data_IF_379973444958
#
_entry.id   IF_379973444958
#
_cell.length_a   1.000
_cell.length_b   1.000
_cell.length_c   1.000
_cell.angle_alpha   90.00
_cell.angle_beta   90.00
_cell.angle_gamma   90.00
#
_symmetry.space_group_name_H-M   'P 1'
#
loop_
_entity.id
_entity.type
_entity.pdbx_description
1 polymer ?
#
# COMPACT_ATOMS: atom_id res chain seq x y z
N UNK A 1 26.58 -39.16 33.94
CA UNK A 1 26.75 -38.14 33.09
C UNK A 1 25.93 -38.17 31.53
N UNK A 2 24.43 -38.82 31.83
CA UNK A 2 23.62 -38.98 31.07
C UNK A 2 22.32 -38.74 31.42
N UNK A 3 21.72 -38.14 32.22
CA UNK A 3 20.68 -37.47 32.45
C UNK A 3 20.33 -35.90 31.82
N UNK A 4 21.46 -35.34 32.27
CA UNK A 4 21.59 -33.99 32.08
C UNK A 4 21.28 -33.68 30.75
N UNK A 5 22.05 -33.98 29.52
CA UNK A 5 22.08 -33.74 28.38
C UNK A 5 20.70 -33.94 27.28
N UNK A 6 20.43 -35.28 27.97
CA UNK A 6 18.76 -35.47 27.29
C UNK A 6 17.70 -34.65 27.44
N UNK A 7 17.80 -34.03 28.64
CA UNK A 7 17.05 -33.09 28.95
C UNK A 7 17.38 -31.42 28.35
N UNK A 8 18.79 -31.22 28.12
CA UNK A 8 18.59 -29.78 27.49
C UNK A 8 18.21 -30.50 26.17
N UNK A 9 18.71 -31.74 25.39
CA UNK A 9 18.08 -32.01 24.08
C UNK A 9 16.34 -31.61 23.56
N UNK A 10 15.14 -31.87 24.99
CA UNK A 10 13.87 -31.82 24.82
C UNK A 10 13.69 -30.42 24.68
N UNK A 11 14.36 -29.52 25.58
CA UNK A 11 14.19 -28.20 25.93
C UNK A 11 14.43 -27.21 24.40
N UNK A 12 14.96 -27.50 23.86
CA UNK A 12 15.15 -27.14 22.44
C UNK A 12 14.25 -27.36 21.51
N UNK A 13 12.85 -28.62 21.38
CA UNK A 13 12.34 -28.44 20.87
C UNK A 13 11.08 -27.50 21.16
N UNK A 14 11.10 -26.74 22.19
CA UNK A 14 10.14 -25.75 22.06
C UNK A 14 10.26 -24.81 21.46
N UNK A 15 9.65 -24.63 20.39
CA UNK A 15 9.05 -23.78 19.48
C UNK A 15 10.01 -22.27 19.42
N UNK A 16 10.99 -22.16 19.07
CA UNK A 16 12.09 -21.12 19.07
C UNK A 16 11.90 -20.41 18.10
N UNK A 17 10.42 -19.33 17.28
CA UNK A 17 10.29 -19.31 15.87
C UNK A 17 12.10 -18.80 15.58
N UNK A 18 11.76 -19.03 14.53
CA UNK A 18 12.73 -18.83 13.66
C UNK A 18 13.23 -17.52 13.12
N UNK A 19 14.54 -17.09 13.10
CA UNK A 19 14.56 -15.39 12.74
C UNK A 19 13.61 -15.26 11.70
N UNK A 20 14.32 -15.95 10.30
CA UNK A 20 13.34 -15.57 9.58
C UNK A 20 11.91 -15.30 9.80
N UNK A 21 10.97 -15.91 10.63
CA UNK A 21 9.39 -15.87 11.01
C UNK A 21 9.52 -14.72 11.79
N UNK A 22 10.48 -13.76 12.72
CA UNK A 22 10.81 -12.79 13.44
C UNK A 22 11.06 -11.37 12.58
N UNK A 23 11.54 -11.60 11.51
CA UNK A 23 12.05 -10.67 10.33
C UNK A 23 10.87 -10.12 10.04
N UNK A 24 9.67 -11.47 9.34
CA UNK A 24 8.67 -11.46 8.60
C UNK A 24 7.69 -10.67 9.23
N UNK A 25 7.31 -10.92 10.76
CA UNK A 25 6.58 -10.62 11.80
C UNK A 25 7.03 -8.97 11.60
N UNK A 26 7.88 -8.31 11.66
CA UNK A 26 8.75 -6.94 11.90
C UNK A 26 8.07 -6.51 10.46
N UNK A 27 8.50 -6.74 9.52
CA UNK A 27 8.31 -6.49 8.23
C UNK A 27 6.79 -6.24 7.99
N UNK A 28 6.19 -6.70 8.17
CA UNK A 28 4.07 -6.90 8.33
C UNK A 28 3.64 -5.97 9.08
N UNK A 29 4.42 -5.88 10.74
CA UNK A 29 4.15 -4.85 11.03
C UNK A 29 4.47 -3.01 10.88
N UNK A 30 6.06 -3.28 10.12
CA UNK A 30 6.67 -1.85 9.73
C UNK A 30 5.24 -1.72 8.66
N UNK A 31 5.06 -2.71 7.79
CA UNK A 31 4.47 -1.84 6.36
C UNK A 31 2.73 -1.48 7.09
N UNK A 32 2.13 -2.59 7.79
CA UNK A 32 0.61 -1.69 8.59
C UNK A 32 0.84 -0.71 8.95
N UNK A 33 2.19 0.31 10.14
CA UNK A 33 2.43 1.55 10.42
C UNK A 33 2.50 2.31 9.24
N UNK A 34 3.18 2.13 8.19
CA UNK A 34 3.49 2.67 6.90
C UNK A 34 1.95 2.99 6.04
N UNK A 35 1.49 1.77 6.11
CA UNK A 35 -0.23 2.25 5.13
C UNK A 35 -0.81 3.08 5.66
N UNK A 36 -1.05 3.09 7.53
CA UNK A 36 -1.60 3.84 8.15
C UNK A 36 -0.94 5.46 7.93
N UNK A 37 0.07 5.71 7.71
CA UNK A 37 1.13 7.14 7.54
C UNK A 37 0.82 7.43 6.19
N UNK A 38 0.73 6.45 4.91
CA UNK A 38 0.29 6.80 3.92
C UNK A 38 -1.40 7.53 3.72
N UNK A 39 -2.44 6.96 4.46
CA UNK A 39 -3.90 7.11 5.07
C UNK A 39 -3.71 8.42 5.28
N UNK A 40 -3.13 8.84 6.39
CA UNK A 40 -2.96 9.99 7.21
C UNK A 40 -2.07 10.92 6.10
N UNK A 41 -1.53 10.82 5.40
CA UNK A 41 -1.04 12.04 4.86
C UNK A 41 -1.40 12.28 3.62
N UNK A 42 -2.95 11.27 3.38
CA UNK A 42 -3.54 11.44 1.90
C UNK A 42 -4.68 12.79 2.73
N UNK A 43 -5.25 11.99 3.39
CA UNK A 43 -5.53 13.18 4.46
C UNK A 43 -5.35 14.79 4.63
N UNK A 44 -4.23 14.46 5.14
CA UNK A 44 -3.47 15.78 5.20
C UNK A 44 -3.12 16.72 3.96
N UNK A 45 -2.85 15.81 2.52
CA UNK A 45 -2.78 16.76 1.69
C UNK A 45 -3.95 17.24 1.03
N UNK A 46 -5.19 16.33 1.23
CA UNK A 46 -6.62 16.80 0.55
C UNK A 46 -6.54 18.32 1.16
N UNK A 47 -7.24 18.01 2.38
CA UNK A 47 -7.19 18.75 3.68
C UNK A 47 -6.14 20.18 3.33
N UNK A 48 -4.77 20.15 3.35
CA UNK A 48 -4.08 21.42 2.73
C UNK A 48 -4.40 22.23 1.11
N UNK A 49 -5.32 20.98 0.20
CA UNK A 49 -5.51 21.70 -0.62
C UNK A 49 -4.29 22.37 -1.81
N UNK A 50 -3.37 21.32 -1.64
CA UNK A 50 -2.34 21.35 -2.40
C UNK A 50 -2.40 20.70 -4.29
N UNK A 51 -3.66 20.20 -4.15
CA UNK A 51 -4.01 19.92 -5.83
C UNK A 51 -5.50 19.96 -6.22
N UNK A 52 -5.62 20.99 -6.67
CA UNK A 52 -6.98 21.63 -7.56
C UNK A 52 -6.90 21.40 -9.30
N UNK A 53 -6.87 20.20 -9.53
CA UNK A 53 -6.29 20.12 -11.24
C UNK A 53 -7.34 20.62 -12.42
N UNK A 54 -8.65 20.92 -11.80
CA UNK A 54 -9.45 21.04 -12.92
C UNK A 54 -10.53 22.49 -12.16
N UNK A 55 -9.96 22.75 -11.10
CA UNK A 55 -10.51 24.70 -10.62
C UNK A 55 -11.94 24.54 -10.33
N UNK A 56 -12.40 23.32 -10.12
CA UNK A 56 -13.53 23.02 -8.97
C UNK A 56 -13.64 23.46 -7.60
N UNK A 57 -12.87 23.70 -6.98
CA UNK A 57 -12.34 24.31 -5.55
C UNK A 57 -12.41 22.69 -4.47
N UNK A 58 -12.42 21.34 -5.55
CA UNK A 58 -12.44 20.23 -4.92
C UNK A 58 -11.07 19.39 -4.64
N UNK A 59 -10.58 19.67 -3.48
CA UNK A 59 -9.05 18.72 -3.52
C UNK A 59 -8.96 17.60 -3.63
N UNK A 60 -8.10 17.34 -4.65
CA UNK A 60 -7.57 16.00 -4.71
C UNK A 60 -6.34 15.61 -3.72
N UNK A 61 -6.64 13.73 -3.75
CA UNK A 61 -5.51 13.22 -3.12
C UNK A 61 -4.00 13.07 -4.32
N UNK A 62 -3.16 12.50 -3.98
CA UNK A 62 -1.99 12.88 -4.22
C UNK A 62 -1.06 11.47 -4.48
N UNK A 63 0.11 11.38 -5.47
CA UNK A 63 1.13 10.58 -5.41
C UNK A 63 2.31 10.89 -4.46
N UNK A 64 2.53 8.94 -4.20
CA UNK A 64 3.54 8.97 -3.36
C UNK A 64 5.12 10.16 -3.46
N UNK A 65 5.24 10.47 -5.11
CA UNK A 65 6.14 12.14 -5.25
C UNK A 65 5.55 12.66 -5.00
N UNK A 66 4.37 13.33 -4.86
CA UNK A 66 3.76 14.74 -4.40
C UNK A 66 3.70 15.05 -3.19
N UNK A 67 3.06 13.78 -2.43
CA UNK A 67 3.24 13.73 -1.06
C UNK A 67 4.63 13.95 0.13
N UNK A 68 5.84 13.46 -1.10
CA UNK A 68 6.89 13.22 -0.46
C UNK A 68 7.58 14.64 -1.01
N UNK A 69 7.00 15.58 -1.53
CA UNK A 69 8.26 17.23 -2.23
C UNK A 69 8.76 16.75 -3.16
N UNK A 70 8.27 15.11 -3.71
CA UNK A 70 9.84 14.98 -4.85
C UNK A 70 9.34 14.90 -6.15
N UNK A 71 7.99 14.86 -6.64
CA UNK A 71 7.24 15.54 -8.07
C UNK A 71 6.54 17.00 -7.76
N UNK A 72 6.25 17.39 -8.79
CA UNK A 72 5.77 18.93 -8.95
C UNK A 72 4.05 18.34 -8.36
N UNK A 73 3.54 19.08 -8.12
CA UNK A 73 2.04 19.47 -7.89
C UNK A 73 1.33 19.50 -9.36
N UNK A 74 0.12 18.45 -9.71
CA UNK A 74 -0.37 18.14 -11.03
C UNK A 74 -0.87 19.57 -11.05
N UNK A 75 -0.96 20.15 -12.98
CA UNK A 75 -1.24 21.57 -13.00
C UNK A 75 -0.28 22.48 -12.76
N UNK A 76 0.67 22.58 -12.04
CA UNK A 76 1.67 23.75 -11.30
C UNK A 76 2.79 23.18 -11.54
N UNK A 77 4.08 24.38 -11.23
CA UNK A 77 5.52 24.40 -10.96
C UNK A 77 5.87 23.91 -9.61
N UNK A 78 5.11 24.13 -8.32
CA UNK A 78 5.48 23.73 -6.83
C UNK A 78 5.62 22.65 -6.43
N UNK A 79 6.14 22.37 -5.29
CA UNK A 79 5.73 21.21 -4.64
C UNK A 79 6.02 20.94 -3.20
N UNK A 80 5.37 20.42 -2.52
CA UNK A 80 4.61 20.57 -1.16
C UNK A 80 6.74 20.63 -0.64
N UNK A 81 6.18 21.79 0.03
CA UNK A 81 7.57 22.47 1.03
C UNK A 81 7.92 21.53 2.24
N UNK A 82 6.60 20.80 3.25
CA UNK A 82 7.23 19.79 3.78
C UNK A 82 7.00 18.72 3.63
N UNK A 83 7.22 17.65 3.24
CA UNK A 83 7.37 16.43 2.63
C UNK A 83 6.22 15.81 3.85
N UNK A 84 5.51 15.44 3.21
CA UNK A 84 4.40 14.59 4.38
C UNK A 84 4.02 12.98 4.11
N UNK A 85 5.68 12.49 3.43
CA UNK A 85 5.38 11.02 3.67
C UNK A 85 7.55 10.91 3.11
N UNK A 86 8.15 9.86 3.73
CA UNK A 86 9.05 10.08 4.03
C UNK A 86 9.92 9.79 2.46
N UNK A 87 10.90 10.51 2.02
CA UNK A 87 11.94 10.38 1.00
C UNK A 87 12.05 8.90 0.52
N UNK A 88 11.62 7.85 1.50
CA UNK A 88 12.10 6.82 0.58
C UNK A 88 11.09 6.36 0.00
N UNK A 89 9.76 6.09 0.74
CA UNK A 89 8.55 5.74 0.15
C UNK A 89 8.05 7.26 -1.26
N UNK A 90 8.37 8.17 -1.29
CA UNK A 90 8.50 9.06 -2.66
C UNK A 90 8.95 8.45 -3.63
N UNK A 91 10.66 7.91 -2.91
CA UNK A 91 11.66 7.27 -4.07
C UNK A 91 10.91 5.98 -4.88
N UNK A 92 9.80 5.99 -5.89
CA UNK A 92 9.65 4.42 -6.70
C UNK A 92 10.37 4.55 -7.78
N UNK A 93 10.30 3.08 -7.92
CA UNK A 93 10.78 2.87 -9.20
C UNK A 93 10.29 3.60 -10.56
N UNK A 94 10.46 2.71 -11.64
CA UNK A 94 10.12 3.06 -13.31
C UNK A 94 8.76 2.57 -13.25
N UNK A 95 8.26 1.72 -12.64
CA UNK A 95 7.18 0.72 -12.53
C UNK A 95 6.16 1.33 -11.51
N UNK A 96 6.83 2.66 -10.77
CA UNK A 96 5.97 3.22 -9.46
C UNK A 96 5.77 2.37 -8.25
N UNK A 97 7.14 2.08 -8.37
CA UNK A 97 6.80 1.10 -7.01
C UNK A 97 7.91 1.28 -6.00
N UNK A 98 7.62 2.21 -4.78
CA UNK A 98 8.53 2.17 -3.56
C UNK A 98 8.76 1.11 -2.57
N UNK A 99 9.88 0.71 -2.67
CA UNK A 99 10.89 -0.04 -1.95
C UNK A 99 11.12 -0.03 -0.13
N UNK A 100 10.62 -0.91 0.49
CA UNK A 100 10.55 -0.39 2.01
C UNK A 100 10.07 -1.74 3.04
N UNK A 101 10.72 -1.36 3.67
CA UNK A 101 10.39 -3.18 4.38
C UNK A 101 10.44 -4.54 4.39
N UNK A 102 11.09 -4.41 2.85
CA UNK A 102 11.02 -5.65 2.47
C UNK A 102 9.84 -5.85 1.48
N UNK A 103 8.53 -4.53 1.41
CA UNK A 103 7.62 -4.68 0.08
C UNK A 103 7.93 -3.88 -0.59
N UNK A 104 7.01 -4.29 -1.83
CA UNK A 104 6.95 -3.02 -2.38
C UNK A 104 5.49 -2.58 -2.51
N UNK A 105 5.15 -1.23 -2.52
CA UNK A 105 4.66 -0.16 -2.62
C UNK A 105 3.76 -0.04 -3.42
N UNK A 106 2.79 0.08 -4.28
CA UNK A 106 2.34 1.28 -5.27
C UNK A 106 0.87 1.78 -4.73
N UNK A 107 0.65 3.19 -5.71
CA UNK A 107 -0.33 4.38 -4.63
C UNK A 107 -0.89 4.29 -6.34
N UNK A 108 -2.16 4.22 -6.57
CA UNK A 108 -2.91 4.58 -7.48
C UNK A 108 -4.28 5.55 -7.16
N UNK A 109 -4.40 6.33 -8.60
CA UNK A 109 -4.80 7.46 -8.35
C UNK A 109 -6.04 6.69 -9.71
N UNK A 110 -7.43 7.02 -9.70
CA UNK A 110 -8.29 7.10 -10.96
C UNK A 110 -8.17 7.75 -12.08
N UNK A 111 -8.38 6.75 -13.02
CA UNK A 111 -8.69 7.33 -14.48
C UNK A 111 -9.62 7.67 -14.43
N UNK A 112 -10.81 8.23 -15.64
CA UNK A 112 -12.02 8.44 -15.81
C UNK A 112 -12.95 7.35 -15.99
N UNK A 113 -12.19 6.36 -15.93
CA UNK A 113 -13.55 5.31 -16.32
C UNK A 113 -13.14 4.50 -14.71
N UNK A 114 -12.84 5.21 -13.95
CA UNK A 114 -13.00 4.81 -12.04
C UNK A 114 -11.14 3.65 -12.27
N UNK A 115 -10.73 3.15 -12.83
CA UNK A 115 -9.44 2.29 -12.87
C UNK A 115 -8.60 3.12 -12.56
N UNK A 116 -7.51 2.37 -11.23
CA UNK A 116 -6.61 3.01 -10.75
C UNK A 116 -5.72 2.57 -11.58
N UNK A 117 -4.91 3.81 -11.60
CA UNK A 117 -3.32 3.91 -12.67
C UNK A 117 -2.61 4.23 -11.28
N UNK A 118 -1.19 3.43 -11.14
CA UNK A 118 -0.27 3.79 -10.90
C UNK A 118 -0.14 5.16 -10.63
N UNK A 119 0.04 5.96 -10.01
CA UNK A 119 0.22 7.17 -9.61
C UNK A 119 2.32 7.65 -9.67
N UNK A 120 2.52 7.99 -10.76
CA UNK A 120 3.93 7.80 -10.92
C UNK A 120 3.56 9.56 -11.74
N UNK A 121 4.75 10.35 -11.72
CA UNK A 121 4.91 11.64 -12.82
C UNK A 121 4.41 11.40 -14.56
N UNK A 122 4.79 10.01 -14.96
CA UNK A 122 4.44 9.58 -16.44
C UNK A 122 2.70 9.55 -16.41
N UNK A 123 2.27 8.98 -15.20
CA UNK A 123 0.71 8.53 -15.40
C UNK A 123 0.02 9.76 -14.98
N UNK A 124 0.52 10.45 -14.44
CA UNK A 124 -0.11 12.14 -13.92
C UNK A 124 -1.90 12.51 -15.28
N UNK A 125 -0.95 12.35 -16.32
CA UNK A 125 -2.43 13.18 -17.74
C UNK A 125 -2.83 12.04 -17.55
N UNK A 126 -3.21 10.71 -16.92
CA UNK A 126 -4.20 10.14 -17.32
C UNK A 126 -5.37 10.08 -15.98
N UNK A 127 -4.77 10.62 -14.96
CA UNK A 127 -5.65 10.81 -13.49
C UNK A 127 -6.32 11.70 -13.99
N UNK A 128 -7.87 11.48 -13.26
CA UNK A 128 -8.78 12.16 -13.49
C UNK A 128 -9.43 13.02 -11.84
N UNK A 129 -9.35 14.37 -12.17
CA UNK A 129 -9.35 15.24 -11.38
C UNK A 129 -10.83 15.00 -10.17
N UNK A 130 -11.89 14.54 -10.94
CA UNK A 130 -12.99 14.56 -10.24
C UNK A 130 -12.96 12.94 -9.29
N UNK A 131 -12.35 11.99 -9.83
CA UNK A 131 -12.60 10.71 -8.93
C UNK A 131 -11.23 11.15 -8.01
N UNK A 132 -10.05 11.52 -8.55
CA UNK A 132 -9.12 11.51 -7.75
C UNK A 132 -9.40 12.47 -6.47
N UNK A 133 -10.51 12.98 -6.46
CA UNK A 133 -10.89 13.46 -5.16
C UNK A 133 -11.50 12.74 -4.09
N UNK A 134 -11.89 11.35 -4.29
CA UNK A 134 -12.76 10.64 -3.60
C UNK A 134 -12.37 9.80 -3.52
N UNK A 135 -11.27 9.21 -4.51
CA UNK A 135 -10.94 7.63 -4.56
C UNK A 135 -9.42 7.78 -4.62
N UNK A 136 -8.80 6.66 -4.29
CA UNK A 136 -7.42 6.19 -4.33
C UNK A 136 -7.30 4.91 -3.66
N UNK A 137 -6.26 4.50 -3.83
CA UNK A 137 -5.94 2.97 -3.21
C UNK A 137 -4.70 2.82 -2.91
N UNK A 138 -3.59 2.32 -1.72
CA UNK A 138 -2.58 2.14 -2.01
C UNK A 138 -2.06 0.43 -1.35
N UNK A 139 -1.35 -0.06 -2.17
CA UNK A 139 -1.54 -1.70 -1.75
C UNK A 139 0.26 -1.80 -1.69
N UNK A 140 0.64 -2.51 -0.55
CA UNK A 140 1.80 -3.15 -0.34
C UNK A 140 2.21 -5.09 -0.22
N UNK A 141 3.18 -5.47 -1.36
CA UNK A 141 3.11 -6.85 -1.18
C UNK A 141 4.68 -7.35 -1.20
N UNK A 142 4.96 -8.39 -0.45
CA UNK A 142 6.51 -9.02 -0.17
C UNK A 142 7.57 -8.49 -1.66
N UNK A 143 8.55 -8.36 -1.48
CA UNK A 143 9.36 -8.79 -2.40
C UNK A 143 9.94 -9.68 -3.05
N UNK A 144 10.10 -11.02 -1.70
CA UNK A 144 9.43 -12.32 -1.84
C UNK A 144 8.69 -12.88 -0.90
N UNK A 145 7.93 -13.79 -0.70
CA UNK A 145 7.00 -14.26 -0.49
C UNK A 145 7.46 -15.54 0.36
N UNK A 146 7.35 -15.71 1.56
CA UNK A 146 8.24 -16.56 2.58
C UNK A 146 9.31 -16.44 3.04
N UNK A 147 9.81 -15.21 2.28
CA UNK A 147 11.37 -14.66 2.98
C UNK A 147 10.82 -13.23 3.67
N UNK A 148 10.55 -12.40 2.71
CA UNK A 148 10.30 -10.80 3.12
C UNK A 148 8.74 -10.62 3.76
N UNK A 149 7.95 -11.22 3.39
CA UNK A 149 6.67 -11.26 4.09
C UNK A 149 5.60 -12.35 3.41
N UNK A 150 4.40 -12.66 4.31
CA UNK A 150 3.54 -13.76 4.28
C UNK A 150 2.13 -13.29 3.47
N UNK A 151 1.91 -11.93 3.39
CA UNK A 151 0.75 -11.38 3.21
C UNK A 151 1.17 -9.87 2.13
N UNK A 152 0.11 -9.78 1.80
CA UNK A 152 -0.21 -8.17 1.34
C UNK A 152 -1.36 -8.14 1.91
N UNK A 153 -1.21 -5.84 1.56
CA UNK A 153 -1.94 -5.09 2.22
C UNK A 153 -2.80 -4.11 1.77
N UNK A 154 -3.64 -3.77 1.72
CA UNK A 154 -4.55 -2.73 0.89
C UNK A 154 -5.12 -1.81 2.00
N UNK A 155 -5.11 -0.55 1.82
CA UNK A 155 -5.96 0.41 1.96
C UNK A 155 -6.56 1.44 0.86
N UNK A 156 -7.38 2.27 1.76
CA UNK A 156 -8.15 3.18 0.33
C UNK A 156 -8.35 4.09 1.19
N UNK A 157 -9.53 5.40 0.50
CA UNK A 157 -9.49 6.33 1.19
C UNK A 157 -10.53 6.61 2.84
N UNK A 158 -11.03 5.13 2.88
CA UNK A 158 -11.57 4.73 4.26
C UNK A 158 -10.20 4.43 5.64
N UNK A 159 -9.15 4.65 5.33
CA UNK A 159 -7.85 4.42 6.06
C UNK A 159 -8.15 3.25 6.82
N UNK A 160 -8.60 2.39 6.34
CA UNK A 160 -8.72 0.57 6.92
C UNK A 160 -7.94 -0.04 6.48
N UNK A 161 -7.08 -0.53 6.86
CA UNK A 161 -6.19 -1.19 6.19
C UNK A 161 -6.36 -2.84 6.93
N UNK A 162 -6.38 -3.86 5.48
CA UNK A 162 -6.95 -4.57 5.68
C UNK A 162 -5.55 -6.17 4.54
N UNK A 163 -5.72 -6.88 5.39
CA UNK A 163 -4.00 -8.09 4.84
C UNK A 163 -4.97 -9.56 4.41
N UNK A 164 -4.16 -9.82 3.05
CA UNK A 164 -4.65 -11.21 2.87
C UNK A 164 -4.37 -12.45 4.16
N UNK A 165 -5.76 -13.24 3.76
CA UNK A 165 -5.10 -14.57 4.34
C UNK A 165 -3.22 -15.11 4.47
N UNK A 166 -3.09 -14.89 3.56
CA UNK A 166 -2.42 -15.32 2.90
C UNK A 166 -1.59 -14.60 1.17
N UNK A 167 -0.56 -14.49 1.25
CA UNK A 167 0.52 -13.71 0.07
C UNK A 167 -0.05 -14.45 -0.94
N UNK A 168 -0.39 -14.13 -2.36
CA UNK A 168 -0.30 -14.04 -3.39
C UNK A 168 0.34 -13.81 -4.41
N UNK A 169 0.98 -12.65 -4.06
CA UNK A 169 1.88 -11.28 -4.46
C UNK A 169 3.80 -11.34 -4.47
N UNK A 170 4.15 -11.34 -5.10
CA UNK A 170 5.71 -11.78 -4.59
C UNK A 170 6.36 -10.93 -6.05
N UNK A 171 7.04 -9.84 -5.70
CA UNK A 171 7.75 -9.25 -6.93
C UNK A 171 7.53 -8.26 -7.62
N UNK A 172 7.86 -8.11 -8.75
CA UNK A 172 7.66 -7.44 -9.74
C UNK A 172 6.79 -8.12 -10.58
N UNK A 173 6.57 -9.36 -10.28
CA UNK A 173 5.74 -10.25 -11.40
C UNK A 173 5.00 -10.64 -11.03
N UNK A 174 4.48 -10.51 -9.89
CA UNK A 174 2.93 -10.87 -9.32
C UNK A 174 2.69 -9.70 -8.28
N UNK A 175 1.87 -9.19 -9.15
CA UNK A 175 1.90 -7.67 -8.61
C UNK A 175 0.32 -7.28 -7.92
N UNK A 176 -0.35 -6.95 -7.49
CA UNK A 176 -1.53 -6.93 -7.10
C UNK A 176 -2.63 -5.69 -7.73
N UNK A 177 -3.58 -6.26 -8.30
CA UNK A 177 -4.27 -5.26 -9.63
C UNK A 177 -4.90 -4.36 -8.01
N UNK A 178 -5.02 -2.79 -8.94
CA UNK A 178 -5.65 -1.21 -8.19
C UNK A 178 -6.64 -1.64 -6.95
N UNK A 179 -7.93 -2.33 -7.49
CA UNK A 179 -8.74 -2.80 -6.60
C UNK A 179 -8.87 -3.71 -6.17
N UNK A 180 -7.63 -4.57 -5.45
CA UNK A 180 -7.84 -5.68 -5.20
C UNK A 180 -8.68 -6.29 -3.95
N UNK A 181 -8.49 -5.09 -2.46
CA UNK A 181 -9.30 -5.41 -1.70
C UNK A 181 -10.32 -4.99 -1.35
N UNK A 182 -11.20 -4.85 -2.74
CA UNK A 182 -12.74 -3.90 -3.17
C UNK A 182 -13.43 -5.16 -3.11
N UNK A 183 -14.69 -4.82 -2.99
CA UNK A 183 -16.01 -5.77 -3.57
C UNK A 183 -16.90 -5.13 -4.55
N UNK A 184 -17.68 -6.25 -5.43
CA UNK A 184 -18.51 -5.63 -6.08
C UNK A 184 -18.05 -3.98 -7.36
N UNK A 185 -16.75 -4.39 -7.72
CA UNK A 185 -15.99 -3.85 -8.77
C UNK A 185 -15.23 -4.72 -9.00
N UNK A 186 -14.82 -4.34 -10.72
CA UNK A 186 -13.61 -5.08 -11.22
C UNK A 186 -12.40 -4.59 -10.69
N UNK A 187 -11.43 -6.19 -10.79
CA UNK A 187 -10.04 -6.14 -10.07
C UNK A 187 -8.92 -4.85 -10.40
N UNK A 188 -9.47 -4.19 -11.28
CA UNK A 188 -8.46 -2.83 -11.41
C UNK A 188 -9.12 -1.57 -11.07
N UNK A 189 -10.62 -1.60 -10.99
CA UNK A 189 -11.44 -0.62 -10.21
C UNK A 189 -11.32 0.40 -9.05
N UNK A 190 -11.21 1.04 -9.00
CA UNK A 190 -10.85 1.67 -7.70
C UNK A 190 -12.32 2.95 -6.95
N UNK A 191 -12.95 3.09 -7.91
CA UNK A 191 -13.89 4.10 -7.72
C UNK A 191 -15.45 2.95 -6.75
N UNK A 192 -14.57 1.62 -5.99
CA UNK A 192 -15.44 1.44 -5.29
C UNK A 192 -15.50 1.61 -3.82
N UNK A 193 -16.41 1.74 -3.10
CA UNK A 193 -16.67 2.42 -1.49
C UNK A 193 -16.43 0.47 -0.45
N UNK A 194 -16.81 -0.22 -1.04
CA UNK A 194 -16.90 -1.30 -0.24
C UNK A 194 -15.87 -2.34 0.30
N UNK A 195 -14.89 -2.23 1.21
CA UNK A 195 -13.96 -3.00 1.88
C UNK A 195 -14.05 -4.99 1.37
N UNK A 196 -13.17 -5.22 1.35
CA UNK A 196 -13.35 -6.99 1.33
C UNK A 196 -13.21 -7.25 2.75
N UNK A 197 -13.47 -6.45 3.88
CA UNK A 197 -13.89 -7.11 4.91
C UNK A 197 -14.44 -8.43 5.82
N UNK A 198 -13.47 -9.61 5.73
CA UNK A 198 -13.46 -10.86 5.96
C UNK A 198 -14.33 -11.47 5.16
N UNK A 199 -14.19 -11.06 3.65
CA UNK A 199 -14.59 -11.78 2.38
C UNK A 199 -13.64 -11.59 1.30
N UNK A 200 -14.13 -12.78 0.08
CA UNK A 200 -13.13 -12.24 -1.01
C UNK A 200 -13.37 -10.77 -1.58
N UNK A 201 -11.90 -10.95 -1.89
CA UNK A 201 -11.92 -9.19 -2.95
C UNK A 201 -12.17 -9.21 -4.13
N UNK A 202 -12.40 -8.37 -5.19
CA UNK A 202 -12.15 -8.34 -6.57
C UNK A 202 -10.88 -9.01 -7.23
N UNK A 203 -9.91 -9.14 -6.48
CA UNK A 203 -8.71 -10.01 -6.97
C UNK A 203 -9.01 -11.47 -6.86
N UNK A 204 -10.26 -12.11 -6.16
CA UNK A 204 -10.27 -13.19 -5.81
C UNK A 204 -9.32 -13.77 -4.51
N UNK A 205 -8.58 -13.11 -4.20
CA UNK A 205 -8.22 -13.17 -2.65
C UNK A 205 -8.87 -12.55 -1.36
N UNK A 206 -9.20 -13.29 -0.33
CA UNK A 206 -9.42 -13.17 0.81
C UNK A 206 -8.77 -12.32 1.87
N UNK A 207 -9.55 -11.35 2.21
CA UNK A 207 -9.19 -10.02 3.15
C UNK A 207 -9.55 -9.92 4.47
N UNK A 208 -8.77 -9.75 5.14
CA UNK A 208 -8.76 -9.51 6.72
C UNK A 208 -8.54 -7.92 7.30
N UNK A 209 -8.94 -7.12 7.84
CA UNK A 209 -9.26 -6.28 8.43
C UNK A 209 -8.14 -6.70 9.66
N UNK A 210 -6.70 -5.50 9.30
CA UNK A 210 -5.95 -5.37 10.49
C UNK A 210 -6.78 -4.19 11.67
N UNK A 211 -6.39 -5.35 12.78
CA UNK A 211 -6.71 -4.19 13.77
C UNK A 211 -5.48 -3.41 14.70
#
# INVERSE_FOLDING_TARGET
MLTVTTVIGILASVTVPTLISRRVAANESAVVATMRAVSQAQFQFQASGYVDANNDSGFEFGSFGELGGLDLLRGTTERVTKPLLSASLAKTDVDGHATLHGYLFSLFLPDGSGKGVVATATNMPSIDPFQARDYWTCLAWPIKVGTTGNRSFFVNQHGQVLKTKKAFYSGKVSVPPAGAGLVGVGKDQINGTSLATNSVGADGQFWIMVH
#
